data_IF_087692788531
#
_entry.id   IF_087692788531
#
_cell.length_a   1.000
_cell.length_b   1.000
_cell.length_c   1.000
_cell.angle_alpha   90.00
_cell.angle_beta   90.00
_cell.angle_gamma   90.00
#
_symmetry.space_group_name_H-M   'P 1'
#
loop_
_entity.id
_entity.type
_entity.pdbx_description
1 polymer ?
#
# COMPACT_ATOMS: atom_id res chain seq x y z
N UNK A 1 32.85 -10.88 6.60
CA UNK A 1 31.61 -11.32 5.71
C UNK A 1 30.64 -9.92 5.65
N UNK A 2 30.60 -9.57 4.27
CA UNK A 2 30.02 -8.47 4.05
C UNK A 2 28.45 -8.33 3.95
N UNK A 3 28.07 -7.80 5.33
CA UNK A 3 26.58 -7.69 5.37
C UNK A 3 26.20 -7.48 3.84
N UNK A 4 24.94 -8.35 3.45
CA UNK A 4 24.52 -7.40 2.04
C UNK A 4 23.82 -6.58 2.18
N UNK A 5 23.71 -5.38 1.69
CA UNK A 5 22.52 -4.13 2.39
C UNK A 5 21.45 -4.26 1.79
N UNK A 6 20.23 -3.31 2.05
CA UNK A 6 19.25 -4.05 1.57
C UNK A 6 19.38 -3.24 0.44
N UNK A 7 18.23 -3.52 -0.59
CA UNK A 7 18.56 -2.98 -1.90
C UNK A 7 16.73 -2.52 -2.22
N UNK A 8 16.16 -1.81 -1.75
CA UNK A 8 14.73 -1.56 -2.05
C UNK A 8 14.06 -1.29 -3.46
N UNK A 9 15.13 -1.29 -4.48
CA UNK A 9 14.95 -1.45 -6.35
C UNK A 9 14.61 -2.47 -6.35
N UNK A 10 15.08 -3.66 -5.73
CA UNK A 10 15.22 -5.13 -6.18
C UNK A 10 13.94 -5.34 -5.19
N UNK A 11 14.06 -5.16 -4.34
CA UNK A 11 13.52 -6.21 -2.90
C UNK A 11 11.42 -5.29 -2.76
N UNK A 12 11.45 -4.19 -3.05
CA UNK A 12 10.13 -3.56 -3.00
C UNK A 12 9.25 -4.14 -4.22
N UNK A 13 9.52 -4.06 -5.56
CA UNK A 13 8.83 -4.26 -7.27
C UNK A 13 8.59 -5.69 -6.23
N UNK A 14 9.14 -6.62 -5.89
CA UNK A 14 9.00 -8.39 -5.91
C UNK A 14 7.64 -8.46 -5.03
N UNK A 15 7.61 -7.98 -3.98
CA UNK A 15 6.48 -7.92 -2.92
C UNK A 15 5.28 -7.12 -3.56
N UNK A 16 5.18 -6.12 -3.73
CA UNK A 16 4.44 -5.17 -5.15
C UNK A 16 3.51 -6.27 -5.44
N UNK A 17 4.73 -6.83 -6.69
CA UNK A 17 3.47 -8.06 -7.37
C UNK A 17 2.57 -9.43 -6.93
N UNK A 18 4.02 -9.77 -5.90
CA UNK A 18 3.63 -10.87 -5.07
C UNK A 18 2.06 -10.49 -4.36
N UNK A 19 1.93 -9.65 -3.35
CA UNK A 19 0.61 -8.79 -3.26
C UNK A 19 -0.64 -8.39 -4.21
N UNK A 20 -0.47 -7.52 -5.38
CA UNK A 20 -1.16 -7.61 -6.53
C UNK A 20 -1.87 -9.14 -6.90
N UNK A 21 -0.64 -9.80 -7.23
CA UNK A 21 -0.97 -11.49 -7.61
C UNK A 21 -2.03 -12.44 -6.90
N UNK A 22 -1.59 -11.89 -5.44
CA UNK A 22 -2.35 -12.48 -4.21
C UNK A 22 -3.93 -11.78 -3.74
N UNK A 23 -4.06 -10.67 -4.55
CA UNK A 23 -4.84 -9.74 -4.26
C UNK A 23 -5.21 -9.37 -2.38
N UNK A 24 -4.28 -9.09 -2.11
CA UNK A 24 -4.47 -9.23 -0.74
C UNK A 24 -4.85 -7.14 0.03
N UNK A 25 -4.69 -6.86 -1.68
CA UNK A 25 -5.91 -5.50 -0.72
C UNK A 25 -7.13 -5.51 -1.21
N UNK A 26 -7.92 -6.36 -2.10
CA UNK A 26 -9.63 -6.81 -2.40
C UNK A 26 -10.05 -6.78 -0.83
N UNK A 27 -10.94 -6.38 -0.62
CA UNK A 27 -12.02 -6.19 0.51
C UNK A 27 -13.02 -7.50 -0.17
N UNK A 28 -13.00 -8.86 0.84
CA UNK A 28 -14.12 -9.52 0.44
C UNK A 28 -15.80 -9.37 0.31
N UNK A 29 -16.21 -9.34 -0.88
CA UNK A 29 -17.16 -8.88 -1.31
C UNK A 29 -18.57 -9.41 -0.09
N UNK A 30 -18.44 -8.81 0.63
CA UNK A 30 -20.27 -8.69 2.12
C UNK A 30 -20.05 -9.39 3.40
N UNK A 31 -20.44 -9.36 4.40
CA UNK A 31 -20.44 -9.01 5.57
C UNK A 31 -20.38 -10.35 6.13
N UNK A 32 -19.81 -10.95 5.09
CA UNK A 32 -20.22 -12.90 5.25
C UNK A 32 -17.92 -14.10 6.24
N UNK A 33 -17.69 -13.00 6.07
CA UNK A 33 -16.37 -13.64 6.93
C UNK A 33 -16.27 -13.55 8.78
N UNK A 34 -17.28 -13.01 9.04
CA UNK A 34 -17.03 -12.78 10.36
C UNK A 34 -15.81 -12.18 11.13
N UNK A 35 -14.89 -11.10 10.58
CA UNK A 35 -13.98 -10.46 10.93
C UNK A 35 -14.78 -8.94 11.06
N UNK A 36 -14.07 -8.51 12.05
CA UNK A 36 -14.30 -7.00 12.25
C UNK A 36 -14.35 -6.16 11.07
N UNK A 37 -14.88 -4.85 10.36
CA UNK A 37 -15.08 -4.00 9.73
C UNK A 37 -14.08 -3.30 9.66
N UNK A 38 -13.17 -2.89 8.75
CA UNK A 38 -12.24 -1.06 9.30
C UNK A 38 -12.28 -0.97 7.98
N UNK A 39 -12.40 0.90 8.10
CA UNK A 39 -12.42 1.49 7.37
C UNK A 39 -11.99 3.16 7.13
N UNK A 40 -10.61 3.04 6.23
CA UNK A 40 -9.92 4.44 6.50
C UNK A 40 -10.10 5.11 5.43
N UNK A 41 -10.05 6.81 5.22
CA UNK A 41 -10.73 7.04 4.16
C UNK A 41 -9.16 8.29 4.31
N UNK A 42 -8.76 8.49 3.31
CA UNK A 42 -7.40 9.43 3.12
C UNK A 42 -7.93 10.25 1.65
N UNK A 43 -8.02 11.83 1.88
CA UNK A 43 -8.22 13.16 1.43
C UNK A 43 -7.84 12.58 -0.24
N UNK A 44 -8.34 12.48 -1.45
CA UNK A 44 -7.84 12.31 -2.20
C UNK A 44 -7.08 13.71 -3.24
N UNK A 45 -6.08 13.72 -3.96
CA UNK A 45 -5.26 14.59 -4.06
C UNK A 45 -5.81 15.63 -5.20
N UNK A 46 -5.73 16.44 -5.38
CA UNK A 46 -6.17 17.28 -6.78
C UNK A 46 -5.16 16.84 -7.91
N UNK A 47 -5.53 16.41 -8.87
CA UNK A 47 -4.70 16.16 -10.03
C UNK A 47 -3.88 17.36 -11.14
N UNK A 48 -3.89 18.25 -10.41
CA UNK A 48 -3.00 19.60 -10.73
C UNK A 48 -1.32 19.37 -10.78
N UNK A 49 -0.83 18.28 -10.66
CA UNK A 49 0.79 18.26 -10.27
C UNK A 49 1.10 16.50 -9.96
N UNK A 50 2.54 16.69 -9.44
CA UNK A 50 2.80 15.20 -9.02
C UNK A 50 2.65 15.14 -7.33
N UNK A 51 2.71 13.87 -7.34
CA UNK A 51 2.16 13.90 -5.46
C UNK A 51 4.01 14.39 -4.87
N UNK A 52 3.86 15.05 -3.66
CA UNK A 52 4.68 15.62 -3.26
C UNK A 52 4.60 15.29 -1.32
N UNK A 53 5.82 15.43 -0.74
CA UNK A 53 5.85 14.70 0.51
C UNK A 53 4.53 15.33 1.14
N UNK A 54 4.19 15.85 1.26
CA UNK A 54 3.00 16.24 1.75
C UNK A 54 1.86 14.86 1.79
N UNK A 55 1.36 14.39 0.68
CA UNK A 55 0.71 13.47 -0.18
C UNK A 55 1.40 12.25 0.25
N UNK A 56 2.89 12.22 0.57
CA UNK A 56 3.57 10.54 0.86
C UNK A 56 2.86 10.22 2.27
N UNK A 57 3.03 11.53 3.27
CA UNK A 57 3.01 11.44 4.88
C UNK A 57 1.48 11.16 5.19
N UNK A 58 0.17 12.06 4.18
CA UNK A 58 -0.98 11.34 4.59
C UNK A 58 -1.19 9.74 4.37
N UNK A 59 -1.12 9.35 2.78
CA UNK A 59 -1.32 8.52 2.29
C UNK A 59 -0.48 7.34 2.88
N UNK A 60 0.81 7.46 3.84
CA UNK A 60 1.72 6.09 4.55
C UNK A 60 0.78 6.37 6.18
N UNK A 61 -0.07 7.12 6.58
CA UNK A 61 -0.95 7.10 8.06
C UNK A 61 -2.25 6.51 7.97
N UNK A 62 -3.07 7.07 6.94
CA UNK A 62 -3.72 6.13 6.56
C UNK A 62 -3.52 4.30 5.67
#
# INVERSE_FOLDING_TARGET
>A
MASERYNAREVEPRWQEYWSAQKLFETPAGPGDGRPNYYVLEMFPYPSGRIHMGHVRNYTMG
#
